data_IF_686676174079
#
_entry.id   IF_686676174079
#
_cell.length_a   1.000
_cell.length_b   1.000
_cell.length_c   1.000
_cell.angle_alpha   90.00
_cell.angle_beta   90.00
_cell.angle_gamma   90.00
#
_symmetry.space_group_name_H-M   'P 1'
#
loop_
_entity.id
_entity.type
_entity.pdbx_description
1 polymer ?
#
# COMPACT_ATOMS: atom_id res chain seq x y z
N UNK A 1 -8.01 1.05 -28.91
CA UNK A 1 -6.59 0.80 -28.72
C UNK A 1 -6.45 -0.77 -28.47
N UNK A 2 -5.66 -1.32 -29.01
CA UNK A 2 -5.09 -3.03 -28.68
C UNK A 2 -4.29 -2.98 -27.70
N UNK A 3 -4.22 -4.14 -26.80
CA UNK A 3 -2.83 -3.86 -25.87
C UNK A 3 -1.52 -4.18 -26.86
N UNK A 4 -1.86 -4.83 -28.21
CA UNK A 4 -0.66 -4.99 -29.02
C UNK A 4 0.11 -3.86 -30.03
N UNK A 5 -0.83 -2.85 -29.95
CA UNK A 5 -0.64 -1.69 -30.16
C UNK A 5 0.13 -0.58 -29.26
N UNK A 6 -0.10 -0.74 -27.94
CA UNK A 6 0.67 -0.10 -26.91
C UNK A 6 2.02 -0.90 -26.51
N UNK A 7 2.06 -2.27 -26.96
CA UNK A 7 3.24 -2.89 -26.45
C UNK A 7 4.08 -2.18 -28.02
N UNK A 8 4.10 -2.02 -28.99
CA UNK A 8 4.75 -1.70 -30.40
C UNK A 8 5.33 -0.76 -29.43
N UNK A 9 3.93 0.80 -29.03
CA UNK A 9 4.64 1.78 -28.88
C UNK A 9 5.60 2.09 -28.22
N UNK A 10 5.67 1.16 -27.00
CA UNK A 10 6.30 1.01 -25.38
C UNK A 10 7.42 0.32 -25.76
N UNK A 11 7.69 -0.46 -26.63
CA UNK A 11 9.21 -0.66 -27.43
C UNK A 11 10.10 -0.22 -28.00
N UNK A 12 8.91 0.75 -28.89
CA UNK A 12 9.45 1.92 -29.38
C UNK A 12 10.10 2.72 -28.73
N UNK A 13 10.11 3.23 -27.65
CA UNK A 13 10.74 3.94 -26.23
C UNK A 13 11.26 3.61 -25.31
N UNK A 14 11.93 2.13 -25.67
CA UNK A 14 12.92 1.46 -25.23
C UNK A 14 12.54 0.44 -24.20
N UNK A 15 11.44 0.14 -23.80
CA UNK A 15 10.68 -0.86 -22.98
C UNK A 15 11.16 -1.88 -23.87
N UNK A 16 10.85 -3.21 -22.76
CA UNK A 16 10.54 -4.47 -23.34
C UNK A 16 8.95 -5.01 -23.05
N UNK A 17 8.89 -5.87 -23.40
CA UNK A 17 7.38 -6.50 -22.92
C UNK A 17 7.48 -7.87 -24.10
N UNK A 18 8.11 -9.27 -23.81
CA UNK A 18 7.80 -10.49 -24.39
C UNK A 18 7.66 -11.31 -23.59
N UNK A 19 6.52 -12.35 -25.22
CA UNK A 19 5.65 -12.97 -24.38
C UNK A 19 3.97 -13.04 -23.42
N UNK A 20 3.90 -11.56 -23.13
CA UNK A 20 2.55 -10.93 -22.43
C UNK A 20 1.23 -10.70 -23.32
N UNK A 21 0.48 -11.06 -22.88
CA UNK A 21 -1.42 -10.28 -22.92
C UNK A 21 -1.81 -9.85 -21.99
N UNK A 22 -2.85 -9.04 -22.05
CA UNK A 22 -4.07 -8.67 -21.39
C UNK A 22 -4.96 -9.60 -21.46
N UNK A 23 -5.11 -10.23 -20.16
CA UNK A 23 -6.65 -10.76 -20.04
C UNK A 23 -6.83 -10.40 -18.83
N UNK A 24 -8.86 -10.67 -18.86
CA UNK A 24 -9.58 -10.71 -17.66
C UNK A 24 -9.66 -12.20 -16.85
N UNK A 25 -9.08 -11.87 -15.41
CA UNK A 25 -8.75 -12.81 -14.79
C UNK A 25 -9.47 -12.29 -13.38
N UNK A 26 -9.40 -13.20 -12.20
CA UNK A 26 -9.90 -12.91 -10.95
C UNK A 26 -9.71 -11.93 -9.87
N UNK A 27 -8.65 -10.84 -10.41
CA UNK A 27 -8.42 -9.85 -10.26
C UNK A 27 -8.22 -8.45 -10.89
N UNK A 28 -9.51 -9.06 -11.92
CA UNK A 28 -9.83 -8.03 -12.92
C UNK A 28 -8.92 -8.34 -14.11
N UNK A 29 -7.90 -6.88 -14.40
CA UNK A 29 -7.13 -7.05 -15.53
C UNK A 29 -5.75 -7.69 -15.48
N UNK A 30 -4.93 -8.33 -16.19
CA UNK A 30 -3.81 -8.90 -15.72
C UNK A 30 -3.08 -9.34 -16.64
N UNK A 31 -1.58 -9.34 -16.52
CA UNK A 31 -0.86 -9.86 -17.68
C UNK A 31 -1.12 -11.32 -17.00
N UNK A 32 -0.89 -11.81 -18.68
CA UNK A 32 -0.66 -13.55 -19.00
C UNK A 32 0.51 -13.73 -19.77
N UNK A 33 1.10 -14.95 -19.43
CA UNK A 33 1.92 -15.42 -20.65
C UNK A 33 1.20 -15.97 -22.15
N UNK A 34 1.78 -15.43 -22.93
CA UNK A 34 1.19 -15.76 -24.51
C UNK A 34 1.98 -17.33 -24.97
N UNK A 35 2.81 -17.48 -24.27
CA UNK A 35 3.31 -19.09 -24.51
C UNK A 35 3.71 -19.70 -22.80
N UNK A 36 2.94 -20.18 -22.38
CA UNK A 36 3.58 -20.44 -20.89
C UNK A 36 4.63 -21.85 -20.71
N UNK A 37 5.14 -21.90 -22.37
CA UNK A 37 6.97 -22.73 -22.24
C UNK A 37 7.74 -21.53 -22.58
N UNK A 38 7.13 -20.44 -22.73
CA UNK A 38 8.48 -19.48 -22.65
C UNK A 38 8.38 -18.44 -21.57
N UNK A 39 9.68 -17.86 -21.49
CA UNK A 39 9.62 -17.10 -20.05
C UNK A 39 9.27 -15.54 -20.83
N UNK A 40 8.57 -14.95 -19.64
CA UNK A 40 8.16 -13.52 -19.70
C UNK A 40 9.64 -12.53 -19.43
N UNK A 41 9.57 -11.09 -20.08
CA UNK A 41 10.02 -10.49 -19.86
C UNK A 41 9.70 -9.02 -20.04
N UNK A 42 9.69 -8.28 -19.32
CA UNK A 42 8.95 -6.51 -19.18
C UNK A 42 10.15 -5.83 -18.13
N UNK A 43 10.80 -4.81 -19.03
CA UNK A 43 11.45 -4.13 -18.40
C UNK A 43 11.08 -2.53 -18.94
N UNK A 44 10.85 -1.85 -18.01
CA UNK A 44 10.71 -0.58 -18.11
C UNK A 44 11.55 0.05 -17.71
N UNK A 45 12.64 0.79 -18.79
CA UNK A 45 13.64 1.75 -18.32
C UNK A 45 13.56 2.90 -17.41
N UNK A 46 14.53 4.04 -16.78
CA UNK A 46 13.89 4.68 -16.39
C UNK A 46 13.27 5.80 -16.99
N UNK A 47 13.95 5.93 -18.04
CA UNK A 47 13.06 6.81 -19.27
C UNK A 47 11.38 6.54 -19.50
N UNK A 48 10.88 5.57 -19.27
CA UNK A 48 9.30 5.47 -19.51
C UNK A 48 8.82 5.42 -18.31
N UNK A 49 10.05 5.45 -16.76
CA UNK A 49 9.13 5.93 -15.44
C UNK A 49 8.98 7.54 -15.34
N UNK A 50 7.62 7.21 -14.96
CA UNK A 50 6.75 8.74 -14.57
C UNK A 50 6.83 9.25 -13.36
N UNK A 51 7.20 10.56 -12.73
CA UNK A 51 7.07 10.89 -11.61
C UNK A 51 5.35 11.35 -11.53
N UNK A 52 4.37 11.42 -10.58
CA UNK A 52 3.33 11.56 -10.18
C UNK A 52 3.14 13.04 -10.43
N UNK A 53 4.47 13.98 -9.79
CA UNK A 53 4.62 15.14 -9.80
C UNK A 53 4.57 15.94 -10.67
N UNK A 54 4.64 15.18 -12.13
CA UNK A 54 4.23 15.76 -13.30
C UNK A 54 2.86 15.57 -13.87
N UNK A 55 2.29 15.03 -13.33
CA UNK A 55 1.00 14.82 -13.67
C UNK A 55 -0.34 15.40 -13.44
N UNK A 56 -1.31 15.24 -13.63
CA UNK A 56 -2.76 16.25 -13.12
C UNK A 56 -3.85 15.48 -14.28
N UNK A 57 -5.04 16.09 -13.44
CA UNK A 57 -6.49 15.82 -14.19
C UNK A 57 -7.04 17.01 -15.22
N UNK A 58 -7.15 16.94 -16.70
CA UNK A 58 -7.93 17.80 -17.53
C UNK A 58 -9.22 17.94 -16.97
N UNK A 59 -9.93 18.85 -17.56
CA UNK A 59 -11.28 18.91 -17.04
C UNK A 59 -12.36 17.64 -17.64
N UNK A 60 -11.52 16.97 -18.06
CA UNK A 60 -12.35 15.95 -18.38
C UNK A 60 -12.45 14.53 -17.66
N UNK A 61 -11.31 14.83 -16.57
CA UNK A 61 -10.86 13.70 -15.55
C UNK A 61 -9.98 12.65 -16.61
N UNK A 62 -9.06 13.33 -17.80
CA UNK A 62 -7.91 12.26 -18.04
C UNK A 62 -6.89 12.91 -17.55
N UNK A 63 -5.96 11.95 -17.60
CA UNK A 63 -4.78 11.91 -16.58
C UNK A 63 -3.80 12.56 -17.50
N UNK A 64 -3.16 13.42 -17.76
CA UNK A 64 -1.98 14.27 -18.52
C UNK A 64 -1.21 14.81 -17.77
N UNK A 65 -0.02 15.01 -18.34
CA UNK A 65 1.52 15.22 -18.62
C UNK A 65 1.51 17.13 -18.27
N UNK A 66 1.34 17.13 -17.56
CA UNK A 66 1.79 19.33 -17.43
C UNK A 66 2.82 19.73 -18.52
N UNK A 67 2.27 20.71 -18.79
CA UNK A 67 3.06 21.52 -19.36
C UNK A 67 4.55 21.89 -19.38
N UNK A 68 5.24 22.00 -20.15
CA UNK A 68 6.86 22.27 -19.64
C UNK A 68 7.83 21.60 -19.02
N UNK A 69 7.54 19.90 -19.38
CA UNK A 69 8.39 18.73 -18.83
C UNK A 69 9.42 18.83 -19.87
N UNK A 70 10.76 18.37 -19.39
CA UNK A 70 11.57 18.00 -20.38
C UNK A 70 11.55 16.87 -20.95
N UNK A 71 9.97 16.40 -20.64
CA UNK A 71 10.28 14.75 -21.02
C UNK A 71 9.91 14.43 -22.93
N UNK A 72 10.40 13.76 -23.26
CA UNK A 72 10.01 13.32 -24.57
C UNK A 72 8.63 13.33 -24.89
N UNK A 73 8.17 14.19 -25.93
CA UNK A 73 6.75 14.03 -26.77
C UNK A 73 6.27 12.74 -27.25
N UNK A 74 6.97 11.74 -27.38
CA UNK A 74 6.30 10.55 -27.63
C UNK A 74 6.35 10.05 -26.85
N UNK A 75 7.04 10.12 -25.60
CA UNK A 75 6.53 9.35 -23.94
C UNK A 75 5.18 9.83 -23.69
N UNK A 76 5.04 11.30 -23.51
CA UNK A 76 3.92 12.08 -23.39
C UNK A 76 2.56 11.25 -24.34
N UNK A 77 2.57 11.38 -25.55
CA UNK A 77 1.77 10.64 -26.01
C UNK A 77 1.32 9.05 -25.72
N UNK A 78 2.33 8.00 -26.10
CA UNK A 78 2.63 7.11 -25.22
C UNK A 78 1.91 6.80 -23.77
N UNK A 79 2.25 7.87 -22.81
CA UNK A 79 1.63 7.86 -21.75
C UNK A 79 0.59 7.98 -21.43
N UNK A 80 -0.43 9.18 -21.80
CA UNK A 80 -1.71 9.74 -21.88
C UNK A 80 -2.18 8.85 -22.79
N UNK A 81 -2.04 7.97 -23.77
CA UNK A 81 -2.76 6.86 -24.20
C UNK A 81 -2.82 5.62 -23.32
N UNK A 82 -1.46 5.26 -22.86
CA UNK A 82 -1.94 4.23 -22.02
C UNK A 82 -2.91 4.20 -20.76
N UNK A 83 -2.42 5.53 -20.09
CA UNK A 83 -3.23 5.75 -19.30
C UNK A 83 -5.28 5.95 -19.14
N UNK A 84 -5.58 6.72 -20.82
CA UNK A 84 -6.53 6.60 -21.22
C UNK A 84 -7.34 5.06 -21.31
N UNK A 85 -6.36 4.14 -21.74
CA UNK A 85 -6.75 3.17 -22.19
C UNK A 85 -6.96 1.99 -21.44
N UNK A 86 -5.71 2.19 -20.96
CA UNK A 86 -5.34 0.56 -19.64
C UNK A 86 -5.02 1.13 -18.03
N UNK A 87 -4.41 2.13 -18.00
CA UNK A 87 -4.80 2.68 -16.48
C UNK A 87 -5.84 3.68 -16.15
N UNK A 88 -5.75 4.61 -15.70
CA UNK A 88 -6.70 5.86 -15.16
C UNK A 88 -7.88 5.63 -16.01
N UNK A 89 -8.31 6.14 -17.49
CA UNK A 89 -9.46 5.94 -18.12
C UNK A 89 -10.01 4.27 -18.19
N UNK A 90 -9.02 3.54 -18.03
CA UNK A 90 -10.38 2.27 -17.98
C UNK A 90 -10.53 1.69 -16.76
N UNK A 91 -11.94 2.02 -16.33
CA UNK A 91 -12.82 1.93 -15.07
C UNK A 91 -12.08 2.39 -13.77
N UNK A 92 -11.07 3.10 -13.57
CA UNK A 92 -10.05 3.07 -12.44
C UNK A 92 -10.86 3.95 -11.96
N UNK A 93 -11.04 5.19 -12.53
CA UNK A 93 -12.10 6.22 -11.38
C UNK A 93 -13.37 5.77 -11.41
N UNK A 94 -14.02 4.82 -11.73
CA UNK A 94 -15.07 3.90 -11.64
C UNK A 94 -15.17 3.10 -10.14
N UNK A 95 -13.93 2.58 -9.92
CA UNK A 95 -14.06 1.38 -9.07
C UNK A 95 -13.41 1.97 -7.28
N UNK A 96 -12.83 3.80 -7.31
CA UNK A 96 -12.51 4.52 -6.76
C UNK A 96 -13.42 5.19 -6.23
N UNK A 97 -14.75 5.42 -7.58
CA UNK A 97 -15.90 6.16 -7.03
C UNK A 97 -16.75 5.44 -6.12
N UNK A 98 -16.98 3.86 -6.77
CA UNK A 98 -17.19 3.19 -6.01
C UNK A 98 -16.77 2.70 -4.31
N UNK A 99 -15.46 2.81 -4.46
CA UNK A 99 -14.70 2.53 -3.13
C UNK A 99 -15.12 3.75 -1.97
N UNK A 100 -14.85 4.46 -2.62
CA UNK A 100 -15.24 6.07 -1.50
C UNK A 100 -16.58 6.41 -1.63
N UNK A 101 -17.91 5.70 -2.49
CA UNK A 101 -19.05 5.44 -1.85
C UNK A 101 -19.65 4.90 -0.86
N UNK A 102 -19.32 3.43 -1.02
CA UNK A 102 -19.08 2.74 0.46
C UNK A 102 -18.60 3.21 1.43
N UNK A 103 -17.50 3.69 1.25
CA UNK A 103 -16.49 4.02 2.34
C UNK A 103 -17.05 5.15 3.38
N UNK A 104 -17.66 6.16 2.55
CA UNK A 104 -18.30 7.44 3.25
C UNK A 104 -19.27 7.14 3.57
N UNK A 105 -20.57 6.07 3.42
CA UNK A 105 -21.59 5.26 3.79
C UNK A 105 -21.54 4.22 4.97
N UNK A 106 -20.12 3.78 5.38
CA UNK A 106 -19.95 3.38 6.59
C UNK A 106 -20.91 3.72 7.51
N UNK A 107 -20.97 3.08 8.91
CA UNK A 107 -21.80 3.63 9.86
C UNK A 107 -20.07 4.61 11.18
N UNK A 108 -20.39 5.92 11.46
CA UNK A 108 -19.83 6.45 11.89
C UNK A 108 -18.90 5.94 13.05
N UNK A 109 -19.29 5.21 13.78
CA UNK A 109 -18.32 4.14 14.57
C UNK A 109 -16.99 2.98 13.81
N UNK A 110 -17.55 2.88 13.04
CA UNK A 110 -16.40 1.85 12.06
C UNK A 110 -15.76 2.90 11.40
N UNK A 111 -15.89 4.26 10.92
CA UNK A 111 -15.32 4.93 10.32
C UNK A 111 -14.23 5.45 11.41
N UNK A 112 -14.54 5.80 12.81
CA UNK A 112 -13.78 5.66 14.42
C UNK A 112 -13.16 4.89 14.19
N UNK A 113 -13.21 3.50 14.45
CA UNK A 113 -12.11 2.72 14.46
C UNK A 113 -11.51 2.78 13.20
N UNK A 114 -11.56 2.84 11.96
CA UNK A 114 -10.62 2.56 10.63
C UNK A 114 -9.82 3.99 10.87
N UNK A 115 -10.40 5.08 11.77
CA UNK A 115 -9.14 6.22 12.27
C UNK A 115 -8.10 5.47 13.18
N UNK A 116 -8.48 4.82 13.56
CA UNK A 116 -7.26 4.25 14.62
C UNK A 116 -6.57 3.46 14.04
N UNK A 117 -7.05 2.77 12.84
CA UNK A 117 -5.71 1.50 11.96
C UNK A 117 -5.35 2.53 10.97
N UNK A 118 -5.24 3.89 10.73
CA UNK A 118 -4.44 4.68 9.93
C UNK A 118 -4.99 5.37 8.67
N UNK A 119 -6.73 5.32 8.58
CA UNK A 119 -7.18 6.03 7.70
C UNK A 119 -7.61 7.73 8.70
N UNK A 120 -7.47 8.75 7.42
CA UNK A 120 -7.94 9.93 8.18
C UNK A 120 -9.46 10.58 8.17
N UNK A 121 -9.89 11.76 8.80
CA UNK A 121 -11.39 12.10 8.74
C UNK A 121 -11.31 12.34 7.19
N UNK A 122 -10.51 13.43 6.49
CA UNK A 122 -11.23 13.32 4.84
C UNK A 122 -11.01 12.31 4.05
N UNK A 123 -10.65 11.13 4.39
CA UNK A 123 -10.85 9.84 3.43
C UNK A 123 -12.25 9.61 3.31
N UNK A 124 -13.18 10.11 4.41
CA UNK A 124 -14.42 9.48 4.21
C UNK A 124 -15.54 10.69 3.69
N UNK A 125 -14.41 11.58 3.04
CA UNK A 125 -15.43 12.97 2.24
C UNK A 125 -15.15 13.12 1.30
N UNK A 126 -14.55 12.18 0.53
CA UNK A 126 -13.63 12.31 -1.18
C UNK A 126 -15.21 11.85 -2.05
N UNK A 127 -14.98 12.76 -2.80
CA UNK A 127 -16.41 12.92 -4.02
C UNK A 127 -16.22 13.12 -5.47
N UNK A 128 -15.04 13.55 -5.79
CA UNK A 128 -14.23 13.78 -6.90
C UNK A 128 -13.11 13.13 -7.28
N UNK A 129 -12.78 12.80 -8.68
CA UNK A 129 -11.90 12.34 -9.31
C UNK A 129 -10.65 13.08 -8.88
N UNK A 130 -10.65 14.26 -8.23
CA UNK A 130 -9.48 14.38 -7.90
C UNK A 130 -8.79 14.74 -6.64
N UNK A 131 -9.87 13.82 -5.84
CA UNK A 131 -9.83 13.82 -4.78
C UNK A 131 -9.09 12.82 -4.29
N UNK A 132 -9.38 11.59 -5.31
CA UNK A 132 -8.34 10.12 -4.88
C UNK A 132 -7.21 9.60 -5.94
N UNK A 133 -7.27 10.74 -6.78
CA UNK A 133 -5.78 10.90 -7.79
C UNK A 133 -4.55 10.57 -7.22
N UNK A 134 -4.16 11.18 -5.98
CA UNK A 134 -2.84 10.59 -5.14
C UNK A 134 -3.30 9.11 -4.53
N UNK A 135 -4.28 8.89 -4.63
CA UNK A 135 -4.56 6.99 -4.09
C UNK A 135 -4.60 6.30 -5.29
N UNK A 136 -4.84 6.50 -6.59
CA UNK A 136 -4.96 6.08 -7.74
C UNK A 136 -2.90 5.71 -8.08
N UNK A 137 -2.07 7.08 -7.77
CA UNK A 137 -0.64 7.19 -7.50
C UNK A 137 0.06 5.71 -6.63
N UNK A 138 -0.82 5.76 -5.11
CA UNK A 138 -0.03 4.80 -4.61
C UNK A 138 -0.27 3.60 -5.14
N UNK A 139 -1.25 3.00 -5.58
CA UNK A 139 -1.14 1.90 -5.43
C UNK A 139 -0.59 1.23 -7.17
N UNK A 140 0.14 2.33 -7.59
CA UNK A 140 0.73 2.06 -8.88
C UNK A 140 2.33 2.50 -9.43
N UNK A 141 2.74 3.02 -8.01
CA UNK A 141 4.11 3.92 -8.21
C UNK A 141 4.90 2.67 -7.74
N UNK A 142 6.45 2.59 -7.97
CA UNK A 142 6.94 2.95 -6.75
C UNK A 142 8.62 3.44 -6.46
N UNK A 143 9.11 3.28 -5.53
CA UNK A 143 10.03 4.24 -4.78
C UNK A 143 11.09 3.78 -5.62
N UNK A 144 11.84 4.17 -6.32
CA UNK A 144 13.06 4.43 -6.59
C UNK A 144 14.40 5.88 -6.29
N UNK A 145 15.02 5.36 -5.94
CA UNK A 145 16.43 6.20 -4.87
C UNK A 145 14.97 6.93 -3.95
N UNK A 146 15.12 8.16 -3.96
CA UNK A 146 14.38 9.55 -3.40
C UNK A 146 12.54 9.63 -3.89
N UNK A 147 12.51 8.86 -5.51
CA UNK A 147 11.36 9.26 -5.94
C UNK A 147 10.05 8.46 -6.44
N UNK A 148 9.43 8.47 -6.08
CA UNK A 148 7.94 7.71 -6.67
C UNK A 148 7.29 7.37 -8.28
N UNK A 149 7.56 6.82 -8.64
CA UNK A 149 7.81 6.64 -9.91
C UNK A 149 6.07 5.47 -10.48
N UNK A 150 5.89 5.71 -12.27
CA UNK A 150 4.87 5.17 -12.29
C UNK A 150 5.10 4.29 -12.77
N UNK A 151 4.80 2.94 -13.24
CA UNK A 151 5.64 2.13 -13.82
C UNK A 151 4.60 1.29 -14.93
N UNK A 152 4.69 1.81 -16.12
CA UNK A 152 3.62 1.69 -17.43
C UNK A 152 4.00 0.04 -17.32
N UNK A 153 2.79 -0.32 -18.18
CA UNK A 153 2.86 -1.91 -18.60
C UNK A 153 3.23 -2.64 -16.86
N UNK A 154 3.85 -2.09 -16.19
CA UNK A 154 4.14 -3.14 -15.01
C UNK A 154 3.38 -2.90 -13.83
N UNK A 155 2.51 -1.68 -13.65
CA UNK A 155 1.79 -1.63 -12.83
C UNK A 155 -0.13 -2.27 -13.16
N UNK A 156 0.02 -3.10 -14.29
CA UNK A 156 -1.00 -4.33 -14.79
C UNK A 156 -0.82 -5.39 -13.78
N UNK A 157 0.09 -5.70 -13.21
CA UNK A 157 0.57 -6.69 -12.68
C UNK A 157 0.12 -7.38 -11.64
N UNK A 158 -0.79 -7.99 -11.22
CA UNK A 158 -1.93 -8.49 -9.82
C UNK A 158 -1.02 -8.67 -8.32
N UNK A 159 -1.79 -8.42 -7.33
CA UNK A 159 -0.45 -8.71 -6.45
C UNK A 159 -1.00 -10.11 -5.67
N UNK A 160 0.35 -11.04 -5.64
CA UNK A 160 -0.40 -12.35 -4.64
C UNK A 160 1.00 -11.70 -3.62
N UNK A 161 0.49 -12.82 -2.70
CA UNK A 161 1.36 -12.88 -1.39
C UNK A 161 2.85 -13.67 -1.54
N UNK A 162 2.22 -14.89 -2.73
CA UNK A 162 3.11 -15.48 -2.95
C UNK A 162 4.02 -15.13 -4.17
N UNK A 163 3.41 -13.94 -5.16
CA UNK A 163 3.76 -13.62 -6.11
C UNK A 163 5.63 -12.92 -6.46
N UNK A 164 5.84 -12.76 -7.43
CA UNK A 164 7.63 -12.50 -7.06
C UNK A 164 7.75 -10.81 -6.62
N UNK A 165 8.55 -10.73 -6.49
CA UNK A 165 9.27 -9.05 -6.52
C UNK A 165 9.77 -8.88 -7.77
N UNK A 166 9.17 -7.23 -7.91
CA UNK A 166 10.27 -6.51 -8.66
C UNK A 166 11.51 -6.40 -8.97
N UNK A 167 12.32 -6.37 -9.71
CA UNK A 167 13.77 -6.10 -9.92
C UNK A 167 13.81 -4.62 -10.17
N UNK A 168 14.31 -3.65 -9.02
CA UNK A 168 14.86 -1.95 -9.29
C UNK A 168 16.04 -2.03 -9.18
N UNK A 169 16.87 -2.34 -10.76
CA UNK A 169 18.23 -1.92 -11.20
C UNK A 169 18.35 -1.02 -12.58
N UNK A 170 18.22 0.02 -12.37
CA UNK A 170 18.24 0.61 -13.70
C UNK A 170 17.12 0.60 -14.26
N UNK A 171 15.75 0.86 -13.68
CA UNK A 171 14.25 0.72 -13.95
C UNK A 171 13.49 0.02 -13.23
N UNK A 172 12.41 -0.53 -14.04
CA UNK A 172 11.63 -2.14 -13.24
C UNK A 172 11.83 -2.87 -14.07
N UNK A 173 11.92 -4.61 -13.96
CA UNK A 173 11.78 -5.01 -14.61
C UNK A 173 10.79 -6.60 -13.86
N UNK A 174 10.25 -7.15 -14.57
CA UNK A 174 9.65 -8.85 -13.93
C UNK A 174 10.23 -9.85 -15.23
N UNK A 175 10.41 -11.17 -14.94
CA UNK A 175 11.52 -11.72 -15.77
C UNK A 175 11.09 -13.35 -15.13
N UNK A 176 10.40 -14.27 -16.38
CA UNK A 176 10.75 -15.50 -15.58
C UNK A 176 9.08 -16.52 -16.13
N UNK A 177 9.40 -17.73 -15.43
CA UNK A 177 7.77 -18.65 -16.24
C UNK A 177 6.70 -18.35 -15.75
N UNK A 178 5.73 -18.49 -16.23
CA UNK A 178 4.07 -18.48 -15.56
C UNK A 178 3.79 -19.10 -16.52
N UNK A 179 2.94 -20.34 -15.47
CA UNK A 179 1.78 -21.24 -16.34
C UNK A 179 0.36 -20.54 -16.43
N UNK A 180 0.24 -19.36 -15.19
CA UNK A 180 -1.33 -18.60 -15.07
C UNK A 180 -0.67 -17.05 -15.32
N UNK A 181 -1.12 -16.52 -14.53
CA UNK A 181 -1.68 -14.98 -14.77
C UNK A 181 -0.03 -14.69 -13.63
N UNK A 182 0.75 -13.14 -14.14
CA UNK A 182 1.81 -13.14 -13.60
C UNK A 182 1.54 -12.19 -12.40
N UNK A 183 1.60 -12.79 -11.13
CA UNK A 183 1.54 -11.66 -10.11
C UNK A 183 2.95 -11.34 -9.08
N UNK A 184 2.69 -10.71 -8.76
CA UNK A 184 3.92 -9.56 -7.84
C UNK A 184 3.33 -9.35 -6.41
N UNK A 185 4.50 -9.56 -5.63
CA UNK A 185 4.43 -9.06 -4.03
C UNK A 185 4.88 -7.59 -4.02
N UNK A 186 3.46 -6.89 -4.14
CA UNK A 186 3.45 -5.29 -4.21
C UNK A 186 4.82 -4.74 -3.42
N UNK A 187 4.58 -5.20 -1.88
CA UNK A 187 5.16 -5.29 -0.52
C UNK A 187 5.14 -6.16 0.68
N UNK A 188 5.87 -6.01 1.14
CA UNK A 188 6.64 -7.08 2.13
C UNK A 188 6.21 -7.05 3.85
N UNK A 189 6.08 -5.83 4.20
CA UNK A 189 6.71 -5.48 5.52
C UNK A 189 5.32 -4.14 5.83
N UNK A 190 3.95 -4.48 5.25
CA UNK A 190 2.62 -3.78 5.78
C UNK A 190 1.62 -4.91 6.30
N UNK A 191 1.11 -4.25 7.24
CA UNK A 191 0.15 -4.83 7.69
C UNK A 191 -1.22 -4.49 6.91
N UNK A 192 -2.27 -5.58 7.44
CA UNK A 192 -3.11 -5.82 6.47
C UNK A 192 -4.58 -4.38 5.84
N UNK A 193 -4.45 -3.40 7.29
CA UNK A 193 -4.95 -2.78 7.39
C UNK A 193 -4.38 -1.44 6.01
N UNK A 194 -2.40 -1.26 6.55
CA UNK A 194 -2.59 -0.71 5.08
C UNK A 194 -1.93 -1.03 3.77
N UNK A 195 -2.14 -2.31 3.96
CA UNK A 195 -2.39 -2.40 2.72
C UNK A 195 -3.65 -2.38 1.72
N UNK A 196 -4.65 -2.52 2.98
CA UNK A 196 -6.23 -2.06 2.23
C UNK A 196 -6.22 -0.85 1.81
N UNK A 197 -5.97 -0.18 2.72
CA UNK A 197 -5.53 1.53 2.48
C UNK A 197 -5.13 2.08 0.95
N UNK A 198 -4.26 1.48 0.65
CA UNK A 198 -3.57 1.87 -0.38
C UNK A 198 -3.67 0.98 -1.60
N UNK A 199 -4.20 -0.26 -1.58
CA UNK A 199 -4.84 -1.36 -2.93
C UNK A 199 -6.04 -1.42 -3.16
N UNK A 200 -6.39 -1.31 -1.60
CA UNK A 200 -8.09 -1.96 -1.72
C UNK A 200 -8.26 -3.47 -2.40
N UNK A 201 -7.07 -3.92 -1.26
CA UNK A 201 -7.66 -5.81 -1.71
C UNK A 201 -7.29 -5.98 -0.25
N UNK A 202 -8.09 -7.01 -0.04
CA UNK A 202 -8.11 -7.57 1.18
C UNK A 202 -7.33 -9.19 1.51
N UNK A 203 -6.01 -8.83 1.72
CA UNK A 203 -5.68 -9.96 1.77
C UNK A 203 -4.56 -9.89 3.19
N UNK A 204 -3.94 -11.62 3.40
CA UNK A 204 -3.37 -11.54 4.99
C UNK A 204 -1.99 -11.14 4.55
N UNK A 205 -1.93 -10.33 5.83
CA UNK A 205 -0.42 -10.27 6.59
C UNK A 205 0.37 -10.76 7.38
N UNK A 206 1.64 -10.56 7.67
CA UNK A 206 2.59 -11.37 8.35
C UNK A 206 2.50 -10.42 9.55
N UNK A 207 2.47 -8.69 9.58
CA UNK A 207 2.45 -8.47 10.50
C UNK A 207 1.27 -7.60 11.09
N UNK A 208 1.10 -7.38 11.98
CA UNK A 208 0.17 -6.61 13.21
C UNK A 208 0.79 -5.27 13.53
N UNK A 209 0.60 -4.13 12.91
CA UNK A 209 0.85 -2.74 13.62
C UNK A 209 -0.17 -2.59 14.87
N UNK A 210 0.29 -1.60 15.89
CA UNK A 210 -0.46 -0.79 16.69
C UNK A 210 -1.80 -0.27 16.19
N UNK A 211 -3.14 -0.14 16.25
CA UNK A 211 -3.63 0.98 16.16
C UNK A 211 -3.03 3.04 17.01
N UNK A 212 -3.70 3.59 16.29
CA UNK A 212 -2.85 4.85 16.43
C UNK A 212 -3.32 5.05 17.75
N UNK A 213 -2.26 5.27 18.94
CA UNK A 213 -3.04 5.40 20.60
C UNK A 213 -1.80 6.86 21.03
N UNK A 214 -2.63 7.33 21.77
CA UNK A 214 -2.22 8.13 22.78
C UNK A 214 -2.18 7.55 24.27
N UNK A 215 -1.21 7.02 24.93
CA UNK A 215 -0.79 7.03 26.42
C UNK A 215 -0.48 7.86 27.13
N UNK A 216 -0.63 8.00 28.38
CA UNK A 216 -0.33 8.81 29.50
C UNK A 216 0.08 7.73 30.77
N UNK A 217 1.91 7.53 30.42
CA UNK A 217 2.25 6.59 31.61
C UNK A 217 2.83 7.61 32.69
N UNK A 218 2.46 7.31 34.30
CA UNK A 218 2.73 7.82 35.79
C UNK A 218 4.11 7.99 35.35
N UNK A 219 4.56 9.11 35.97
CA UNK A 219 6.27 9.83 35.88
C UNK A 219 7.37 9.20 34.75
N UNK A 220 6.19 9.25 33.54
CA UNK A 220 7.14 9.29 32.48
C UNK A 220 6.84 10.06 31.24
N UNK A 221 5.38 10.30 31.35
CA UNK A 221 4.99 11.44 30.90
C UNK A 221 3.80 10.98 29.90
N UNK A 222 3.36 11.56 28.37
CA UNK A 222 3.03 11.10 27.50
C UNK A 222 3.51 10.74 26.20
N UNK A 223 3.00 9.29 25.42
CA UNK A 223 3.67 8.48 24.70
C UNK A 223 2.50 8.67 23.78
N UNK A 224 2.89 8.77 22.38
CA UNK A 224 2.25 9.10 21.21
C UNK A 224 2.70 8.00 20.45
N UNK A 225 1.57 7.08 19.42
CA UNK A 225 2.27 5.66 18.89
C UNK A 225 1.01 5.87 17.74
N UNK A 226 1.87 5.94 16.50
CA UNK A 226 1.05 6.61 15.11
C UNK A 226 0.95 4.90 14.31
N UNK A 227 0.48 5.54 13.08
CA UNK A 227 0.58 4.15 12.08
C UNK A 227 1.47 4.54 10.91
N UNK A 228 2.84 5.45 10.79
CA UNK A 228 3.83 6.10 10.18
C UNK A 228 4.59 5.15 9.63
N UNK A 229 4.44 3.74 8.90
CA UNK A 229 5.39 2.47 8.90
C UNK A 229 6.22 3.00 7.54
N UNK A 230 5.99 4.51 7.65
CA UNK A 230 7.17 4.19 6.30
C UNK A 230 7.74 5.03 6.87
N UNK A 231 8.11 6.03 8.27
CA UNK A 231 9.08 6.10 8.93
C UNK A 231 9.84 5.43 9.88
N UNK A 232 10.67 5.03 9.24
CA UNK A 232 11.71 4.07 9.74
C UNK A 232 13.36 4.46 10.15
N UNK A 233 13.87 3.99 11.56
CA UNK A 233 15.34 4.25 11.32
C UNK A 233 15.96 2.66 11.09
N UNK A 234 16.92 2.99 10.23
CA UNK A 234 18.76 1.89 10.10
C UNK A 234 19.30 1.97 11.29
N UNK A 235 19.71 0.87 12.24
CA UNK A 235 20.26 0.37 13.34
C UNK A 235 21.14 -1.37 12.32
N UNK A 236 22.22 -0.93 12.21
CA UNK A 236 23.16 -1.95 11.63
C UNK A 236 21.89 -3.45 10.91
N UNK A 237 21.52 -2.08 9.91
CA UNK A 237 20.77 -3.04 8.65
C UNK A 237 19.36 -3.92 9.49
N UNK A 238 19.29 -3.74 10.70
CA UNK A 238 17.66 -3.61 11.26
C UNK A 238 16.80 -2.11 11.13
N UNK A 239 15.74 -2.47 10.13
CA UNK A 239 14.80 -1.36 10.14
C UNK A 239 13.78 -1.36 11.29
N UNK A 240 14.18 -0.38 11.99
CA UNK A 240 12.80 -0.04 13.51
C UNK A 240 12.31 0.87 13.01
N UNK A 241 11.10 0.82 14.08
CA UNK A 241 10.28 2.48 13.85
C UNK A 241 11.21 3.67 14.06
N UNK A 242 10.69 4.57 13.79
CA UNK A 242 11.16 6.28 14.49
C UNK A 242 10.88 6.23 15.14
N UNK A 243 11.66 6.57 16.67
CA UNK A 243 11.02 7.14 18.04
C UNK A 243 12.38 8.38 18.21
N UNK A 244 11.28 9.34 18.75
CA UNK A 244 12.32 10.70 19.48
C UNK A 244 11.27 11.35 20.79
N UNK A 245 11.86 12.43 21.29
CA UNK A 245 11.27 12.88 22.07
C UNK A 245 10.77 14.53 21.64
N UNK A 246 9.43 14.99 21.97
CA UNK A 246 9.30 16.39 21.34
C UNK A 246 8.37 16.37 22.62
N UNK A 247 8.96 18.12 22.87
CA UNK A 247 7.60 18.58 24.14
C UNK A 247 7.20 17.71 25.52
N UNK A 248 8.27 17.13 25.71
CA UNK A 248 8.18 15.81 26.91
C UNK A 248 7.35 14.54 26.33
N UNK A 249 6.61 14.75 25.20
CA UNK A 249 5.97 13.63 24.61
C UNK A 249 7.06 12.49 23.91
N UNK A 250 7.06 11.22 24.32
CA UNK A 250 7.80 10.35 23.56
C UNK A 250 6.88 10.36 22.33
N UNK A 251 7.60 10.26 20.36
CA UNK A 251 6.67 9.66 19.70
C UNK A 251 7.24 8.74 19.48
N UNK A 252 6.40 7.98 18.31
CA UNK A 252 6.46 6.83 17.91
C UNK A 252 5.97 6.34 16.69
N UNK A 253 6.73 6.24 15.04
CA UNK A 253 5.96 6.16 13.83
C UNK A 253 5.33 5.42 14.12
N UNK A 254 5.44 4.17 14.70
CA UNK A 254 4.42 2.85 14.76
C UNK A 254 4.93 1.76 15.66
N UNK A 255 4.34 0.44 16.09
CA UNK A 255 4.47 -0.33 16.97
C UNK A 255 4.23 -1.58 16.35
N UNK A 256 4.95 -2.55 15.79
CA UNK A 256 4.89 -3.96 15.91
C UNK A 256 4.30 -4.47 16.41
N UNK A 257 2.82 -5.07 17.01
CA UNK A 257 2.51 -5.81 17.35
C UNK A 257 3.12 -7.57 17.06
N UNK A 258 2.62 -7.63 16.58
CA UNK A 258 3.32 -9.27 15.46
C UNK A 258 3.48 -9.20 14.45
N UNK A 259 5.24 -9.78 14.16
CA UNK A 259 5.82 -9.72 12.54
C UNK A 259 6.41 -11.15 12.68
N UNK A 260 5.74 -12.20 11.81
CA UNK A 260 6.07 -13.14 11.24
C UNK A 260 7.20 -13.52 10.58
N UNK A 261 7.67 -12.21 10.16
CA UNK A 261 8.89 -11.71 8.91
C UNK A 261 10.65 -11.75 9.90
N UNK A 262 10.30 -11.64 11.21
CA UNK A 262 11.56 -11.20 11.98
C UNK A 262 11.80 -11.95 12.81
N UNK A 263 12.85 -12.81 12.87
CA UNK A 263 13.58 -13.53 14.10
C UNK A 263 13.62 -12.59 15.60
N UNK A 264 13.29 -11.68 15.74
CA UNK A 264 13.46 -11.48 17.13
C UNK A 264 11.83 -10.98 17.09
N UNK A 265 11.39 -11.10 18.81
CA UNK A 265 10.27 -10.36 18.85
C UNK A 265 10.10 -9.28 18.90
N UNK A 266 8.99 -8.83 18.30
CA UNK A 266 8.53 -7.32 18.70
C UNK A 266 8.28 -6.54 19.85
N UNK A 267 7.69 -7.24 20.47
CA UNK A 267 7.82 -6.91 22.51
C UNK A 267 9.17 -6.46 22.62
N UNK A 268 9.99 -7.22 22.53
CA UNK A 268 11.79 -7.06 22.83
C UNK A 268 12.14 -5.78 21.92
N UNK A 269 12.02 -5.53 20.98
CA UNK A 269 12.64 -4.78 20.11
C UNK A 269 11.67 -3.06 20.48
N UNK A 270 10.33 -3.43 21.33
CA UNK A 270 10.03 -2.31 21.55
C UNK A 270 10.69 -1.46 23.06
N UNK A 271 10.52 -2.90 24.07
CA UNK A 271 11.28 -2.86 25.17
C UNK A 271 12.83 -2.28 25.20
N UNK A 272 13.62 -2.64 24.38
CA UNK A 272 14.72 -1.35 24.01
C UNK A 272 15.02 -0.23 23.60
N UNK A 273 13.61 0.09 22.54
CA UNK A 273 13.57 1.30 22.28
C UNK A 273 13.29 2.10 23.20
N UNK A 274 12.33 1.94 23.63
CA UNK A 274 11.56 2.64 24.80
C UNK A 274 12.23 3.11 25.94
N UNK A 275 13.15 2.06 26.54
CA UNK A 275 14.01 2.03 27.60
C UNK A 275 15.01 3.53 27.48
N UNK A 276 15.84 3.53 26.12
CA UNK A 276 16.28 5.04 25.81
C UNK A 276 15.60 6.12 26.22
N UNK A 277 14.18 6.36 26.33
CA UNK A 277 14.01 7.60 27.05
C UNK A 277 13.60 7.65 28.18
N UNK A 278 13.95 6.57 29.19
CA UNK A 278 14.06 6.54 30.67
C UNK A 278 13.16 5.84 31.08
N UNK A 279 12.63 4.98 30.34
CA UNK A 279 11.18 4.30 30.84
C UNK A 279 11.79 2.90 31.30
N UNK A 280 11.19 2.77 32.85
CA UNK A 280 11.70 1.34 33.25
C UNK A 280 10.76 -0.06 32.25
N UNK A 281 11.91 -0.92 32.60
CA UNK A 281 11.63 -2.33 31.73
C UNK A 281 10.17 -2.68 31.83
N UNK A 282 10.09 -3.24 33.32
CA UNK A 282 8.56 -3.55 33.74
C UNK A 282 7.48 -2.37 33.57
N UNK A 283 7.23 -1.07 33.10
CA UNK A 283 6.48 -0.34 32.15
C UNK A 283 6.55 -0.56 31.25
N UNK A 284 7.76 -0.37 30.37
CA UNK A 284 7.97 -1.01 28.97
C UNK A 284 6.79 -2.51 28.77
N UNK A 285 7.25 -3.46 29.45
CA UNK A 285 6.31 -4.32 29.04
C UNK A 285 4.91 -4.23 29.42
N UNK A 286 4.52 -3.90 30.49
CA UNK A 286 3.48 -3.40 31.19
C UNK A 286 2.61 -2.62 29.41
N UNK A 287 3.41 -1.58 28.98
CA UNK A 287 2.70 -0.64 27.67
C UNK A 287 2.55 -1.47 26.62
N UNK A 288 3.43 -2.27 26.16
CA UNK A 288 3.84 -3.61 25.03
C UNK A 288 2.50 -4.68 25.49
N UNK A 289 1.72 -5.10 26.44
CA UNK A 289 0.65 -5.81 26.91
C UNK A 289 -0.38 -5.09 26.62
N UNK A 290 -0.16 -3.81 27.54
CA UNK A 290 -1.54 -2.86 27.20
C UNK A 290 -2.28 -2.66 25.58
N UNK A 291 -0.60 -2.75 24.91
CA UNK A 291 -1.03 -2.49 23.24
C UNK A 291 -1.73 -3.50 22.46
N UNK A 292 -1.46 -4.78 22.99
CA UNK A 292 -1.73 -5.93 22.47
C UNK A 292 -3.45 -6.02 22.86
N UNK A 293 -3.69 -5.47 24.38
CA UNK A 293 -5.15 -5.70 24.51
C UNK A 293 -5.85 -5.09 23.84
N UNK A 294 -5.21 -3.54 23.95
CA UNK A 294 -6.46 -2.39 23.15
C UNK A 294 -6.48 -2.92 22.26
N UNK A 295 -5.31 -3.34 21.01
CA UNK A 295 -5.76 -3.70 19.74
C UNK A 295 -6.63 -4.88 19.26
N UNK A 296 -6.48 -5.73 20.35
CA UNK A 296 -7.54 -6.65 20.02
C UNK A 296 -8.78 -5.89 20.35
N UNK A 297 -9.36 -5.30 21.79
CA UNK A 297 -10.47 -4.94 21.65
C UNK A 297 -10.90 -4.27 20.69
N UNK A 298 -10.28 -2.94 19.98
CA UNK A 298 -10.25 -2.61 18.69
C UNK A 298 -10.82 -3.36 17.50
N UNK A 299 -10.05 -4.34 17.41
CA UNK A 299 -10.42 -5.79 15.96
C UNK A 299 -11.45 -5.84 16.64
N UNK A 300 -11.83 -6.52 17.83
CA UNK A 300 -13.30 -7.05 18.14
C UNK A 300 -14.54 -6.01 17.78
N UNK A 301 -14.51 -5.07 18.45
CA UNK A 301 -15.51 -4.35 18.15
C UNK A 301 -15.34 -3.20 16.58
N UNK A 302 -14.40 -3.58 16.03
CA UNK A 302 -14.69 -3.28 14.52
C UNK A 302 -15.15 -4.59 13.88
N UNK A 303 -15.14 -5.78 13.90
CA UNK A 303 -15.43 -6.55 13.25
C UNK A 303 -17.12 -7.22 13.81
N UNK A 304 -17.34 -6.82 15.01
CA UNK A 304 -18.90 -6.68 15.47
C UNK A 304 -19.55 -5.63 14.85
N UNK A 305 -19.27 -4.64 14.57
CA UNK A 305 -19.49 -3.78 13.59
C UNK A 305 -20.16 -4.01 12.11
N UNK A 306 -18.85 -4.37 11.74
CA UNK A 306 -18.65 -5.33 10.29
C UNK A 306 -19.51 -6.27 10.28
N UNK A 307 -20.01 -7.43 10.76
CA UNK A 307 -21.22 -8.18 11.53
C UNK A 307 -22.53 -7.53 10.80
N UNK A 308 -22.64 -6.12 11.49
CA UNK A 308 -23.99 -5.68 11.47
C UNK A 308 -24.62 -5.20 9.78
N UNK A 309 -23.05 -4.86 8.85
CA UNK A 309 -22.92 -4.72 7.43
C UNK A 309 -23.15 -5.61 6.62
N UNK A 310 -24.23 -5.08 5.77
CA UNK A 310 -24.01 -5.51 4.19
C UNK A 310 -23.18 -5.35 3.19
N UNK A 311 -22.11 -3.86 3.61
CA UNK A 311 -21.67 -3.63 2.10
C UNK A 311 -20.29 -4.35 1.98
N UNK A 312 -19.61 -3.82 0.95
CA UNK A 312 -18.65 -5.12 0.56
C UNK A 312 -17.47 -4.35 1.22
N UNK A 313 -17.34 -3.60 1.90
CA UNK A 313 -15.91 -2.53 2.60
C UNK A 313 -16.18 -3.30 3.79
N UNK A 314 -17.35 -3.60 5.12
CA UNK A 314 -17.62 -4.34 5.80
C UNK A 314 -16.93 -5.63 6.07
N UNK A 315 -16.94 -6.62 4.64
CA UNK A 315 -16.60 -7.73 4.73
C UNK A 315 -15.46 -8.14 4.57
N UNK A 316 -14.89 -7.15 3.59
CA UNK A 316 -13.50 -7.01 3.53
C UNK A 316 -12.72 -6.60 5.07
N UNK A 317 -12.65 -5.40 5.51
CA UNK A 317 -12.58 -5.23 7.12
C UNK A 317 -12.66 -6.83 8.11
N UNK A 318 -13.80 -7.06 7.72
CA UNK A 318 -14.02 -8.21 8.72
C UNK A 318 -13.10 -9.38 8.09
N UNK A 319 -12.27 -9.72 6.88
CA UNK A 319 -11.97 -10.88 6.67
C UNK A 319 -10.17 -10.02 7.58
N UNK A 320 -10.08 -9.03 7.06
CA UNK A 320 -8.53 -8.32 7.68
C UNK A 320 -8.39 -8.21 9.13
N UNK A 321 -9.87 -8.11 10.04
CA UNK A 321 -9.73 -7.90 11.50
C UNK A 321 -9.34 -9.19 11.87
N UNK A 322 -10.09 -10.85 10.83
CA UNK A 322 -10.16 -11.64 11.66
C UNK A 322 -8.56 -12.25 11.21
N UNK A 323 -7.87 -11.63 10.29
CA UNK A 323 -6.28 -12.30 10.18
C UNK A 323 -5.44 -11.98 11.14
N UNK A 324 -5.98 -10.32 11.43
CA UNK A 324 -5.03 -9.50 12.02
C UNK A 324 -5.21 -10.25 14.08
N UNK A 325 -5.95 -10.37 13.99
CA UNK A 325 -6.33 -11.43 15.69
C UNK A 325 -5.71 -12.18 15.63
N UNK A 326 -5.96 -13.37 14.93
CA UNK A 326 -5.33 -14.54 14.61
C UNK A 326 -3.73 -14.92 14.84
N UNK A 327 -3.13 -13.57 14.19
CA UNK A 327 -1.76 -13.52 13.92
C UNK A 327 -1.30 -12.47 15.86
N UNK A 328 -2.07 -11.68 15.96
CA UNK A 328 -2.08 -11.38 17.11
C UNK A 328 -1.58 -12.30 18.92
N UNK A 329 -2.50 -13.21 18.39
CA UNK A 329 -3.00 -14.30 19.45
C UNK A 329 -2.07 -15.70 19.05
N UNK A 330 -1.22 -15.57 18.56
CA UNK A 330 -0.24 -16.89 17.89
C UNK A 330 0.96 -16.70 18.84
#
# INVERSE_FOLDING_TARGET
MNFSEILEEFRTLGGTANNIELRKGIYGHGIYPLDVNKAIKIVTPPELLISPNLLYLDRSNQLKVKAKTDLNPKLIDFFEKYQRFFGWGNGAITELDDYHRELCRLPKIMQQYLVLFGWDYPDFDKKKPKDYLNEYFISRQIRIENESKIMPIIDLINHSSAGIAYTADNGVSVEGMFKSEVLTRYHGSFDAFHFYKNYRIAVPSNIVLSCDVKINVPNVGSININRFDSIVDKVSDVIIPNIFKKDGEIRMSFVPLANKNKNAPSKQIFVEQIQKFNVPESTAYQIFDGLIEHNKQALTKLLDECMKSNSKIARELQVIALNQLALISA
#
